data_IF_483594521620
#
_entry.id   IF_483594521620
#
_cell.length_a   1.000
_cell.length_b   1.000
_cell.length_c   1.000
_cell.angle_alpha   90.00
_cell.angle_beta   90.00
_cell.angle_gamma   90.00
#
_symmetry.space_group_name_H-M   'P 1'
#
loop_
_entity.id
_entity.type
_entity.pdbx_description
1 polymer ?
#
# COMPACT_ATOMS: atom_id res chain seq x y z
N UNK A 1 40.33 -16.32 14.03
CA UNK A 1 39.91 -15.81 12.85
C UNK A 1 38.86 -16.45 12.12
N UNK A 2 38.81 -17.94 12.73
CA UNK A 2 37.58 -19.27 12.31
C UNK A 2 36.00 -18.49 12.68
N UNK A 3 35.82 -18.11 13.52
CA UNK A 3 34.91 -17.65 14.27
C UNK A 3 34.30 -15.91 13.44
N UNK A 4 35.22 -15.44 13.04
CA UNK A 4 35.13 -14.16 12.22
C UNK A 4 34.42 -14.50 10.99
N UNK A 5 34.90 -15.45 10.34
CA UNK A 5 34.71 -16.13 8.92
C UNK A 5 33.09 -16.66 9.10
N UNK A 6 32.99 -17.13 10.23
CA UNK A 6 31.39 -17.69 10.55
C UNK A 6 30.82 -16.99 10.65
N UNK A 7 31.15 -15.71 11.47
CA UNK A 7 29.81 -14.66 11.48
C UNK A 7 29.77 -13.66 10.31
N UNK A 8 30.52 -13.31 9.66
CA UNK A 8 30.11 -13.14 8.20
C UNK A 8 29.55 -13.99 7.01
N UNK A 9 30.04 -15.53 7.28
CA UNK A 9 29.04 -15.94 6.84
C UNK A 9 27.32 -15.89 7.23
N UNK A 10 27.27 -15.74 8.42
CA UNK A 10 26.34 -15.93 9.17
C UNK A 10 25.41 -14.02 8.61
N UNK A 11 26.11 -13.09 8.08
CA UNK A 11 26.10 -11.69 7.98
C UNK A 11 25.19 -12.13 6.74
N UNK A 12 25.94 -12.59 5.90
CA UNK A 12 25.43 -12.90 4.22
C UNK A 12 24.41 -13.48 4.60
N UNK A 13 23.78 -14.76 5.19
CA UNK A 13 23.10 -15.71 5.18
C UNK A 13 21.54 -14.51 5.77
N UNK A 14 21.66 -13.71 6.51
CA UNK A 14 20.87 -12.59 6.88
C UNK A 14 20.43 -11.61 5.69
N UNK A 15 21.59 -11.05 5.24
CA UNK A 15 21.33 -10.86 4.13
C UNK A 15 20.51 -10.86 3.00
N UNK A 16 20.65 -12.32 2.76
CA UNK A 16 20.04 -13.45 1.98
C UNK A 16 18.78 -13.61 2.03
N UNK A 17 18.65 -13.92 3.56
CA UNK A 17 17.15 -14.80 4.16
C UNK A 17 16.03 -13.22 3.98
N UNK A 18 16.46 -12.00 3.57
CA UNK A 18 15.43 -10.55 3.83
C UNK A 18 15.12 -10.59 2.45
N UNK A 19 15.20 -11.66 1.28
CA UNK A 19 14.22 -11.81 0.15
C UNK A 19 12.94 -11.83 0.76
N UNK A 20 12.10 -10.99 -0.25
CA UNK A 20 10.17 -11.21 -0.15
C UNK A 20 9.93 -10.97 -1.71
N UNK A 21 9.24 -12.04 -2.32
CA UNK A 21 8.48 -11.66 -3.40
C UNK A 21 9.29 -11.49 -4.26
N UNK A 22 10.74 -11.85 -4.71
CA UNK A 22 11.92 -11.81 -5.31
C UNK A 22 12.34 -9.81 -5.15
N UNK A 23 12.33 -9.63 -4.27
CA UNK A 23 13.10 -8.04 -4.11
C UNK A 23 13.44 -8.20 -2.81
N UNK A 24 14.98 -7.45 -2.88
CA UNK A 24 15.80 -8.21 -1.20
C UNK A 24 16.42 -6.62 -1.21
N UNK A 25 15.53 -5.66 -0.53
CA UNK A 25 16.05 -4.56 -0.23
C UNK A 25 18.01 -3.73 0.72
N UNK A 26 17.59 -5.33 1.32
CA UNK A 26 18.99 -5.37 2.49
C UNK A 26 20.30 -5.88 1.10
N UNK A 27 19.50 -6.46 0.36
CA UNK A 27 21.10 -6.74 -0.99
C UNK A 27 20.49 -5.82 -1.97
N UNK A 28 20.51 -4.62 -2.62
CA UNK A 28 20.62 -4.29 -3.70
C UNK A 28 21.69 -2.79 -3.81
N UNK A 29 22.03 -2.87 -5.04
CA UNK A 29 22.79 -1.51 -5.06
C UNK A 29 21.77 -0.49 -6.06
N UNK A 30 20.90 -0.52 -6.21
CA UNK A 30 19.89 0.42 -6.63
C UNK A 30 18.97 1.13 -6.15
N UNK A 31 18.12 2.46 -6.86
CA UNK A 31 16.70 2.67 -6.15
C UNK A 31 15.82 2.10 -6.24
N UNK A 32 15.02 2.13 -5.12
CA UNK A 32 13.50 1.48 -5.28
C UNK A 32 12.87 2.24 -4.96
N UNK A 33 11.56 2.23 -5.82
CA UNK A 33 10.23 2.75 -6.02
C UNK A 33 9.02 2.21 -5.41
N UNK A 34 8.22 2.83 -3.96
CA UNK A 34 7.06 2.86 -3.44
C UNK A 34 6.04 3.39 -4.17
N UNK A 35 4.36 3.13 -4.38
CA UNK A 35 3.64 3.86 -5.01
C UNK A 35 3.51 4.39 -3.51
N UNK A 36 3.26 6.17 -3.48
CA UNK A 36 3.15 6.85 -2.18
C UNK A 36 1.57 7.96 -2.33
N UNK A 37 0.81 7.58 -4.11
CA UNK A 37 -0.36 7.56 -3.51
C UNK A 37 -1.16 8.28 -5.18
N UNK A 38 -2.11 8.07 -5.33
CA UNK A 38 -2.62 8.74 -6.74
C UNK A 38 -3.02 10.57 -6.66
N UNK A 39 -2.47 10.55 -7.84
CA UNK A 39 -2.41 12.34 -8.34
C UNK A 39 -3.34 12.80 -9.21
N UNK A 40 -4.59 13.17 -9.24
CA UNK A 40 -5.78 13.93 -10.32
C UNK A 40 -4.81 14.90 -11.12
N UNK A 41 -4.58 14.99 -12.04
CA UNK A 41 -4.00 16.48 -12.84
C UNK A 41 -5.73 16.64 -13.43
N UNK A 42 -4.95 18.50 -13.65
CA UNK A 42 -6.36 19.32 -14.00
C UNK A 42 -6.59 18.59 -15.35
N UNK A 43 -5.93 17.94 -16.27
CA UNK A 43 -6.48 17.43 -17.50
C UNK A 43 -7.12 15.93 -17.06
N UNK A 44 -7.65 15.93 -16.44
CA UNK A 44 -8.60 14.78 -15.61
C UNK A 44 -8.12 13.39 -15.56
N UNK A 45 -6.50 13.18 -15.56
CA UNK A 45 -5.77 11.81 -15.66
C UNK A 45 -5.50 11.57 -14.34
N UNK A 46 -5.77 9.93 -14.19
CA UNK A 46 -4.66 9.60 -12.62
C UNK A 46 -3.03 9.32 -13.28
N UNK A 47 -2.47 10.09 -12.17
CA UNK A 47 -1.08 9.52 -12.03
C UNK A 47 -0.84 9.28 -11.09
N UNK A 48 -0.24 7.43 -10.89
CA UNK A 48 0.52 7.76 -10.00
C UNK A 48 1.72 7.60 -8.84
N UNK A 49 1.64 8.34 -7.97
CA UNK A 49 2.73 9.37 -7.43
C UNK A 49 3.23 7.88 -7.05
N UNK A 50 4.77 7.71 -7.04
CA UNK A 50 6.11 7.07 -6.47
C UNK A 50 6.55 8.18 -5.34
N UNK A 51 7.48 7.20 -4.81
CA UNK A 51 8.14 7.90 -3.60
C UNK A 51 9.51 6.94 -4.03
N UNK A 52 10.47 7.96 -3.93
CA UNK A 52 11.85 7.05 -4.03
C UNK A 52 12.32 6.75 -2.68
N UNK A 53 12.55 5.59 -2.78
CA UNK A 53 13.58 5.22 -1.77
C UNK A 53 15.09 4.49 -2.47
N UNK A 54 16.33 5.07 -1.21
CA UNK A 54 17.74 4.95 -1.85
C UNK A 54 18.07 3.73 -0.97
N UNK A 55 17.51 2.19 -1.50
CA UNK A 55 18.00 0.97 -1.24
C UNK A 55 19.66 0.52 -0.97
N UNK A 56 20.35 0.88 -2.25
CA UNK A 56 21.68 1.08 -2.19
C UNK A 56 22.30 1.84 -1.48
N UNK A 57 21.88 2.79 -0.35
CA UNK A 57 22.73 3.59 0.39
C UNK A 57 22.40 2.78 1.55
N UNK A 58 21.53 1.89 1.64
CA UNK A 58 21.55 1.25 3.24
C UNK A 58 21.14 0.05 2.96
N UNK A 59 21.60 -0.95 1.71
CA UNK A 59 21.92 -2.07 1.83
C UNK A 59 22.77 -2.61 2.74
N UNK A 60 22.54 -3.37 3.51
CA UNK A 60 23.75 -4.22 3.97
C UNK A 60 24.94 -4.99 2.71
N UNK A 61 24.66 -5.21 1.76
CA UNK A 61 25.63 -5.57 0.65
C UNK A 61 24.82 -5.42 -0.73
N UNK A 62 25.92 -4.61 -1.39
CA UNK A 62 25.48 -4.35 -2.89
C UNK A 62 24.91 -5.78 -3.59
N UNK A 63 25.97 -6.74 -3.62
CA UNK A 63 25.52 -7.68 -4.38
C UNK A 63 25.99 -8.91 -3.14
N UNK A 64 25.22 -10.17 -3.36
CA UNK A 64 26.17 -11.24 -2.83
C UNK A 64 26.00 -12.39 -4.13
N UNK A 65 27.49 -13.06 -4.04
CA UNK A 65 27.94 -13.92 -4.94
C UNK A 65 28.71 -14.67 -4.44
N UNK A 66 28.47 -16.47 -4.73
CA UNK A 66 29.24 -17.38 -4.45
C UNK A 66 28.80 -17.62 -2.59
N UNK A 67 27.95 -17.30 -2.32
CA UNK A 67 28.04 -16.95 -0.21
C UNK A 67 28.34 -15.72 0.15
N UNK A 68 29.15 -14.75 -0.44
CA UNK A 68 29.65 -14.02 0.08
C UNK A 68 28.90 -12.84 -0.79
N UNK A 69 29.35 -11.81 0.67
CA UNK A 69 28.32 -10.51 0.21
C UNK A 69 29.83 -9.38 -0.02
N UNK A 70 29.17 -8.53 -1.27
CA UNK A 70 30.55 -7.53 -1.48
C UNK A 70 29.54 -6.40 -1.49
N UNK A 71 30.68 -5.10 -1.63
CA UNK A 71 29.84 -3.97 -1.74
C UNK A 71 29.08 -3.40 -0.25
N UNK A 72 27.93 -2.17 -0.74
CA UNK A 72 27.21 -1.83 1.05
C UNK A 72 28.05 -1.48 2.08
N UNK A 73 27.08 -1.29 2.99
CA UNK A 73 27.68 -1.37 4.24
C UNK A 73 28.80 -2.26 5.14
N UNK A 74 28.15 -3.00 5.15
CA UNK A 74 29.22 -4.47 5.51
C UNK A 74 30.43 -4.53 4.63
N UNK A 75 30.68 -3.46 3.31
CA UNK A 75 31.72 -4.88 2.62
C UNK A 75 33.39 -4.80 3.60
N UNK A 76 33.19 -3.21 4.11
CA UNK A 76 34.57 -3.41 5.35
C UNK A 76 34.12 -4.08 5.81
N UNK A 77 33.40 -4.61 7.07
CA UNK A 77 33.81 -5.75 7.83
C UNK A 77 33.78 -6.94 7.47
N UNK A 78 33.16 -7.72 5.95
CA UNK A 78 33.51 -8.79 5.29
C UNK A 78 35.29 -8.72 4.88
N UNK A 79 36.09 -7.78 4.82
CA UNK A 79 37.54 -7.84 4.86
C UNK A 79 38.12 -7.88 6.12
N UNK A 80 37.50 -8.08 7.47
CA UNK A 80 38.42 -8.27 8.57
C UNK A 80 38.96 -9.18 8.73
N UNK A 81 40.02 -9.67 9.18
CA UNK A 81 40.88 -10.64 9.01
C UNK A 81 41.60 -10.50 10.19
N UNK A 82 41.93 -11.46 11.13
CA UNK A 82 42.30 -11.46 12.42
C UNK A 82 43.45 -12.33 11.93
N UNK A 83 44.82 -12.05 12.18
CA UNK A 83 45.95 -12.92 11.99
C UNK A 83 46.85 -12.91 13.42
N UNK A 84 47.55 -13.58 13.73
CA UNK A 84 48.96 -13.35 14.51
C UNK A 84 49.61 -12.38 14.26
N UNK A 85 50.02 -11.79 13.01
CA UNK A 85 50.77 -10.61 13.08
C UNK A 85 49.77 -9.26 13.71
N UNK A 86 48.59 -9.37 13.84
CA UNK A 86 47.10 -8.04 13.91
C UNK A 86 48.12 -7.17 15.25
N UNK A 87 48.58 -6.20 15.23
CA UNK A 87 48.64 -4.60 15.63
C UNK A 87 47.73 -4.77 16.59
N UNK A 88 48.13 -3.77 17.88
CA UNK A 88 47.02 -3.01 18.15
C UNK A 88 46.22 -1.85 17.39
N UNK A 89 47.05 -1.02 16.68
CA UNK A 89 45.98 -0.23 15.49
C UNK A 89 45.34 -1.07 14.63
N UNK A 90 45.70 -2.04 13.88
CA UNK A 90 44.98 -2.94 13.11
C UNK A 90 43.27 -3.31 13.73
N UNK A 91 43.73 -3.35 15.40
CA UNK A 91 42.79 -4.23 16.22
C UNK A 91 41.56 -2.99 15.92
N UNK A 92 42.21 -1.74 17.09
CA UNK A 92 41.40 -0.11 16.77
C UNK A 92 40.53 0.08 15.34
N UNK A 93 41.17 -0.12 14.30
CA UNK A 93 41.00 0.04 12.83
C UNK A 93 39.45 -0.79 12.86
N UNK A 94 39.80 -1.88 12.83
CA UNK A 94 38.76 -2.90 12.70
C UNK A 94 37.46 -2.70 13.74
N UNK A 95 37.91 -2.42 15.00
CA UNK A 95 36.49 -1.88 15.72
C UNK A 95 36.13 -0.81 15.11
N UNK A 96 36.34 0.53 15.15
CA UNK A 96 36.58 1.67 14.36
C UNK A 96 35.19 0.94 13.07
N UNK A 97 35.71 0.05 12.25
CA UNK A 97 35.03 -0.46 10.76
C UNK A 97 33.76 -0.60 11.45
N UNK A 98 33.75 -1.59 12.57
CA UNK A 98 32.12 -2.19 12.67
C UNK A 98 31.47 -1.45 13.34
N UNK A 99 31.82 -0.39 14.42
CA UNK A 99 31.26 1.18 15.14
C UNK A 99 30.44 1.68 13.50
N UNK A 100 31.57 1.84 12.75
CA UNK A 100 30.83 2.61 11.83
C UNK A 100 29.71 1.87 10.76
N UNK A 101 29.63 0.60 10.92
CA UNK A 101 28.69 -0.22 10.10
C UNK A 101 28.15 -0.29 10.60
N UNK A 102 27.49 -0.71 11.97
CA UNK A 102 26.55 -0.08 12.81
C UNK A 102 25.62 0.63 12.82
N UNK A 103 26.36 2.26 12.78
CA UNK A 103 25.86 3.53 12.70
C UNK A 103 25.05 3.59 11.36
N UNK A 104 25.61 3.20 10.07
CA UNK A 104 25.31 3.25 9.06
C UNK A 104 23.88 1.99 9.10
N UNK A 105 23.68 1.10 9.34
CA UNK A 105 23.26 -0.36 9.51
C UNK A 105 21.48 0.49 10.65
N UNK A 106 22.15 1.22 11.67
CA UNK A 106 20.93 2.05 12.08
C UNK A 106 20.18 2.93 11.32
N UNK A 107 21.20 3.90 11.37
CA UNK A 107 20.36 4.77 9.68
C UNK A 107 19.64 4.11 8.66
N UNK A 108 19.99 3.06 8.41
CA UNK A 108 19.46 2.27 7.78
C UNK A 108 17.94 1.51 8.00
N UNK A 109 17.95 1.03 8.95
CA UNK A 109 16.96 1.01 9.73
C UNK A 109 15.87 2.10 10.30
N UNK A 110 16.37 3.25 10.62
CA UNK A 110 15.57 4.30 10.99
C UNK A 110 14.87 4.72 9.65
N UNK A 111 15.63 5.06 8.15
CA UNK A 111 15.09 4.99 7.02
C UNK A 111 14.03 4.02 6.29
N UNK A 112 14.16 2.77 6.73
CA UNK A 112 12.95 1.66 6.43
C UNK A 112 12.00 1.47 7.38
N UNK A 113 12.14 2.23 8.49
CA UNK A 113 10.88 2.37 9.56
C UNK A 113 10.02 3.72 8.94
N UNK A 114 10.86 4.94 8.97
CA UNK A 114 10.11 6.00 8.23
C UNK A 114 9.64 5.54 6.73
N UNK A 115 10.00 4.82 5.70
CA UNK A 115 9.34 4.93 4.78
C UNK A 115 7.72 3.79 5.07
N UNK A 116 8.35 3.05 6.22
CA UNK A 116 6.69 1.77 6.64
C UNK A 116 5.74 2.95 7.08
N UNK A 117 6.57 3.67 7.56
CA UNK A 117 5.15 4.68 8.47
C UNK A 117 4.55 5.57 7.58
N UNK A 118 5.46 6.05 6.54
CA UNK A 118 4.41 6.23 5.28
C UNK A 118 3.57 5.68 4.48
N UNK A 119 3.91 4.44 4.48
CA UNK A 119 3.31 3.27 3.42
C UNK A 119 1.67 3.44 4.43
N UNK A 120 1.76 3.02 5.79
CA UNK A 120 0.79 2.80 6.72
C UNK A 120 -0.06 4.06 6.43
N UNK A 121 0.16 5.11 6.54
CA UNK A 121 -0.38 6.32 6.16
C UNK A 121 -1.55 6.80 5.06
N UNK A 122 -0.18 6.37 4.47
CA UNK A 122 -1.19 6.54 2.54
C UNK A 122 -2.29 5.56 2.37
N UNK A 123 -1.87 4.16 3.10
CA UNK A 123 -2.73 3.05 2.30
C UNK A 123 -4.19 3.90 3.56
N UNK A 124 -3.97 4.25 4.81
CA UNK A 124 -4.84 4.28 5.99
C UNK A 124 -5.65 5.83 5.00
N UNK A 125 -4.71 6.60 4.05
CA UNK A 125 -5.45 7.58 3.53
C UNK A 125 -6.51 7.48 2.45
N UNK A 126 -5.72 6.64 1.77
CA UNK A 126 -6.65 5.80 0.51
C UNK A 126 -7.79 5.23 0.94
N UNK A 127 -8.09 4.40 1.96
CA UNK A 127 -9.06 3.65 2.85
C UNK A 127 -10.06 4.84 2.94
N UNK A 128 -9.27 5.87 4.08
CA UNK A 128 -10.46 7.22 4.33
C UNK A 128 -10.95 7.61 3.29
N UNK A 129 -10.22 8.34 2.24
CA UNK A 129 -11.06 8.09 0.97
C UNK A 129 -12.26 7.47 0.11
N UNK A 130 -11.67 6.20 -0.10
CA UNK A 130 -12.59 5.20 -0.14
C UNK A 130 -13.89 4.70 0.47
N UNK A 131 -13.94 4.96 1.58
CA UNK A 131 -15.01 5.07 2.55
C UNK A 131 -15.55 6.32 2.27
N UNK A 132 -14.99 7.46 2.43
CA UNK A 132 -15.78 8.91 2.27
C UNK A 132 -16.45 9.00 1.10
N UNK A 133 -15.98 8.35 -0.20
CA UNK A 133 -16.57 8.59 -1.59
C UNK A 133 -18.03 6.88 -1.22
N UNK A 134 -17.65 6.21 -0.62
CA UNK A 134 -18.63 5.41 -0.88
C UNK A 134 -19.85 6.20 0.33
N UNK A 135 -19.57 6.24 1.10
CA UNK A 135 -20.43 7.10 2.01
C UNK A 135 -21.19 8.56 1.65
N UNK A 136 -20.74 8.90 0.47
CA UNK A 136 -20.92 9.83 -0.20
C UNK A 136 -21.79 9.30 -1.31
N UNK A 137 -21.75 8.18 -2.26
CA UNK A 137 -22.20 7.43 -2.99
C UNK A 137 -23.60 6.88 -2.17
N UNK A 138 -23.69 6.65 -0.95
CA UNK A 138 -24.68 6.20 -0.74
C UNK A 138 -25.78 6.66 -0.43
N UNK A 139 -25.21 8.02 0.31
CA UNK A 139 -26.16 8.68 1.03
C UNK A 139 -26.79 9.25 -0.63
N UNK A 140 -26.45 9.57 -1.88
CA UNK A 140 -26.99 10.10 -2.41
C UNK A 140 -27.93 8.92 -3.19
N UNK A 141 -27.63 7.84 -3.22
CA UNK A 141 -28.47 6.79 -3.75
C UNK A 141 -29.59 6.11 -2.85
N UNK A 142 -29.22 5.86 -1.75
CA UNK A 142 -30.18 5.97 -0.53
C UNK A 142 -31.48 7.33 0.13
N UNK A 143 -31.23 8.34 -0.37
CA UNK A 143 -31.93 9.54 -0.31
C UNK A 143 -32.95 9.91 -1.86
N UNK A 144 -32.56 8.96 -2.67
CA UNK A 144 -33.35 9.02 -4.08
C UNK A 144 -34.01 7.79 -3.85
N UNK A 145 -33.76 6.65 -3.49
CA UNK A 145 -34.48 5.56 -3.14
C UNK A 145 -35.57 5.65 -2.10
N UNK A 146 -35.49 6.48 -0.80
CA UNK A 146 -36.81 6.97 0.03
C UNK A 146 -37.88 7.61 -1.39
N UNK A 147 -37.46 8.60 -1.51
CA UNK A 147 -38.19 9.17 -2.30
C UNK A 147 -39.33 8.74 -3.82
N UNK A 148 -37.79 7.62 -4.72
CA UNK A 148 -38.72 6.95 -5.57
C UNK A 148 -39.58 5.97 -4.93
N UNK A 149 -39.35 5.30 -3.66
CA UNK A 149 -40.06 4.35 -3.00
C UNK A 149 -41.61 5.29 -3.08
N UNK A 150 -41.31 6.42 -2.35
CA UNK A 150 -42.78 6.98 -1.47
C UNK A 150 -44.05 7.31 -3.09
N UNK A 151 -42.53 7.20 -4.27
CA UNK A 151 -43.41 7.81 -5.53
C UNK A 151 -44.00 6.93 -5.98
N UNK A 152 -43.41 5.60 -5.63
CA UNK A 152 -44.34 4.24 -6.70
C UNK A 152 -45.51 4.05 -5.78
N UNK A 153 -45.46 3.95 -4.39
CA UNK A 153 -46.28 4.07 -3.44
C UNK A 153 -47.64 4.75 -3.92
N UNK A 154 -47.39 6.14 -4.36
CA UNK A 154 -48.60 7.36 -4.99
C UNK A 154 -48.54 6.86 -6.15
N UNK A 155 -48.32 6.13 -7.44
CA UNK A 155 -48.43 5.79 -8.24
C UNK A 155 -49.57 4.05 -8.41
N UNK A 156 -49.25 3.52 -7.27
CA UNK A 156 -49.84 2.13 -7.24
C UNK A 156 -51.12 2.95 -6.51
N UNK A 157 -51.41 3.77 -5.59
CA UNK A 157 -52.67 4.29 -5.46
C UNK A 157 -53.58 4.96 -6.35
N UNK A 158 -52.59 6.28 -7.20
CA UNK A 158 -53.18 6.31 -8.42
C UNK A 158 -54.03 5.44 -9.45
N UNK A 159 -53.42 4.52 -10.01
CA UNK A 159 -53.86 3.35 -10.74
C UNK A 159 -54.84 2.51 -10.26
N UNK A 160 -55.24 2.47 -8.32
CA UNK A 160 -55.88 1.91 -8.01
C UNK A 160 -57.64 2.49 -7.82
N UNK A 161 -57.26 3.90 -7.95
CA UNK A 161 -58.25 4.88 -8.09
C UNK A 161 -58.88 5.30 -9.65
N UNK A 162 -57.68 5.14 -10.23
CA UNK A 162 -58.08 5.15 -11.86
C UNK A 162 -58.90 4.23 -12.62
N UNK A 163 -58.73 2.74 -11.99
CA UNK A 163 -59.16 1.82 -12.39
C UNK A 163 -60.53 1.26 -11.70
N UNK A 164 -60.82 1.83 -10.70
CA UNK A 164 -62.38 2.53 -9.82
C UNK A 164 -62.97 3.60 -10.03
N UNK A 165 -62.61 4.35 -10.82
CA UNK A 165 -63.04 5.48 -11.45
C UNK A 165 -63.73 5.31 -12.98
N UNK A 166 -62.84 3.87 -13.83
CA UNK A 166 -63.14 3.71 -15.02
C UNK A 166 -64.25 2.75 -15.11
N UNK A 167 -64.38 1.61 -13.44
CA UNK A 167 -65.73 0.84 -13.36
C UNK A 167 -66.40 1.69 -12.85
N UNK A 168 -66.35 2.79 -12.23
CA UNK A 168 -67.54 3.51 -12.09
C UNK A 168 -68.43 4.29 -13.25
N UNK A 169 -67.81 4.89 -14.38
CA UNK A 169 -67.75 5.20 -15.40
C UNK A 169 -68.29 4.12 -16.51
N UNK A 170 -67.77 3.10 -16.92
CA UNK A 170 -68.21 1.71 -17.25
C UNK A 170 -69.90 1.66 -16.65
N UNK A 171 -69.78 1.53 -15.52
CA UNK A 171 -71.34 1.17 -14.90
C UNK A 171 -72.57 2.45 -14.85
N UNK A 172 -71.89 3.55 -14.73
CA UNK A 172 -72.55 4.81 -15.15
C UNK A 172 -73.42 4.87 -16.37
N UNK A 173 -72.71 4.47 -17.88
CA UNK A 173 -73.29 4.05 -19.04
C UNK A 173 -74.00 3.02 -19.34
N UNK A 174 -73.68 1.79 -18.70
CA UNK A 174 -74.56 0.77 -18.71
C UNK A 174 -75.97 1.19 -17.91
N UNK A 175 -75.86 2.46 -16.96
CA UNK A 175 -77.28 2.68 -16.07
C UNK A 175 -77.82 3.08 -17.10
N UNK A 176 -77.67 4.23 -18.04
CA UNK A 176 -78.42 5.21 -18.69
C UNK A 176 -78.87 4.20 -19.81
N UNK A 177 -78.22 3.16 -20.49
CA UNK A 177 -78.58 2.38 -21.84
C UNK A 177 -79.69 1.65 -21.26
N UNK A 178 -80.26 1.10 -19.77
CA UNK A 178 -81.15 0.33 -19.00
C UNK A 178 -82.31 1.54 -19.07
N UNK A 179 -82.04 2.47 -19.35
CA UNK A 179 -83.51 3.86 -18.79
C UNK A 179 -83.56 3.71 -20.14
N UNK A 180 -83.35 3.66 -21.08
CA UNK A 180 -84.12 3.74 -23.23
C UNK A 180 -84.07 2.27 -23.17
N UNK A 181 -84.03 1.42 -22.31
CA UNK A 181 -84.63 -0.25 -23.52
C UNK A 181 -85.95 -0.30 -22.33
#
# INVERSE_FOLDING_TARGET
QLEITKLQEQLTAIGQAASFNGENWMVNDTKTTVVDGFIRKEDGTVKVNTAEFQAGSYAMFSTIASGVGSGGILSAVMTIELTSAATQGKIDTYLSTVETALKELTKGAAALGAMSTRIDLQDKFATKISDAMKAGVSKLVDADMEEESARLASLQTQQQLAVQSLSIANNSSQSILSLFR
#
